data_IF_809545829783
#
_entry.id   IF_809545829783
#
_cell.length_a   1.000
_cell.length_b   1.000
_cell.length_c   1.000
_cell.angle_alpha   90.00
_cell.angle_beta   90.00
_cell.angle_gamma   90.00
#
_symmetry.space_group_name_H-M   'P 1'
#
loop_
_entity.id
_entity.type
_entity.pdbx_description
1 polymer ?
#
# COMPACT_ATOMS: atom_id res chain seq x y z
N UNK A 1 2.19 35.69 -2.01
CA UNK A 1 2.59 34.70 -1.77
C UNK A 1 2.52 33.98 -2.23
N UNK A 2 2.84 33.00 -2.67
CA UNK A 2 2.82 32.18 -3.52
C UNK A 2 1.51 31.90 -3.94
N UNK A 3 1.64 32.21 -4.41
CA UNK A 3 0.12 31.81 -4.33
C UNK A 3 0.02 31.35 -5.78
N UNK A 4 0.08 31.47 -6.66
CA UNK A 4 -0.39 31.06 -8.09
C UNK A 4 0.66 30.14 -8.55
N UNK A 5 1.54 30.35 -8.77
CA UNK A 5 2.45 29.57 -9.29
C UNK A 5 2.88 28.52 -7.93
N UNK A 6 2.84 28.29 -6.85
CA UNK A 6 2.88 27.56 -6.44
C UNK A 6 1.45 26.54 -6.01
N UNK A 7 0.58 27.32 -6.37
CA UNK A 7 -0.78 26.80 -6.59
C UNK A 7 -0.53 25.09 -7.69
N UNK A 8 -0.37 25.87 -8.94
CA UNK A 8 -0.13 24.85 -9.86
C UNK A 8 1.03 23.87 -9.53
N UNK A 9 2.38 23.95 -8.42
CA UNK A 9 2.73 22.87 -8.47
C UNK A 9 2.49 22.54 -7.19
N UNK A 10 1.49 22.97 -6.68
CA UNK A 10 1.10 21.94 -5.51
C UNK A 10 -0.22 20.98 -6.07
N UNK A 11 -0.75 21.51 -6.54
CA UNK A 11 -1.90 20.28 -7.47
C UNK A 11 -1.35 19.40 -7.96
N UNK A 12 0.02 19.52 -8.59
CA UNK A 12 0.88 18.58 -10.03
C UNK A 12 1.17 17.85 -8.61
N UNK A 13 2.30 17.89 -7.50
CA UNK A 13 3.05 17.66 -6.76
C UNK A 13 1.51 16.41 -6.00
N UNK A 14 0.48 17.28 -5.22
CA UNK A 14 -0.36 16.36 -4.58
C UNK A 14 -0.97 14.96 -5.41
N UNK A 15 -0.83 15.26 -7.17
CA UNK A 15 -1.76 14.36 -7.98
C UNK A 15 -0.56 13.53 -7.45
N UNK A 16 1.01 13.31 -7.76
CA UNK A 16 1.86 12.16 -8.20
C UNK A 16 2.04 11.72 -6.51
N UNK A 17 1.84 12.17 -5.36
CA UNK A 17 1.63 11.63 -4.35
C UNK A 17 0.95 10.82 -4.31
N UNK A 18 -0.41 11.20 -4.92
CA UNK A 18 -1.45 10.26 -4.81
C UNK A 18 -1.12 9.20 -5.55
N UNK A 19 -0.96 9.51 -6.80
CA UNK A 19 -0.53 8.15 -7.33
C UNK A 19 0.42 7.35 -6.69
N UNK A 20 1.56 7.64 -6.05
CA UNK A 20 2.36 7.33 -5.18
C UNK A 20 1.85 6.40 -4.09
N UNK A 21 0.81 6.96 -3.46
CA UNK A 21 0.26 6.52 -2.50
C UNK A 21 -0.68 5.21 -2.87
N UNK A 22 -1.33 5.27 -3.67
CA UNK A 22 -2.01 4.52 -4.41
C UNK A 22 -1.35 3.24 -5.30
N UNK A 23 0.37 3.42 -5.35
CA UNK A 23 0.55 2.01 -5.87
C UNK A 23 1.36 1.40 -5.14
N UNK A 24 1.07 2.42 -3.11
CA UNK A 24 1.81 1.50 -2.25
C UNK A 24 0.91 1.33 -1.38
N UNK A 25 -0.59 1.23 -1.44
CA UNK A 25 -1.33 0.84 -0.77
C UNK A 25 -2.01 -0.46 -1.55
N UNK A 26 -1.47 -0.76 -3.02
CA UNK A 26 -1.79 -1.72 -3.68
C UNK A 26 -0.64 -3.35 -3.21
N UNK A 27 0.45 -1.99 -2.74
CA UNK A 27 1.46 -3.52 -3.10
C UNK A 27 1.45 -3.60 -1.33
N UNK A 28 0.53 -3.18 -0.40
CA UNK A 28 0.41 -3.23 1.27
C UNK A 28 -0.75 -4.37 0.88
N UNK A 29 -1.56 -4.14 0.43
CA UNK A 29 -3.13 -5.12 0.09
C UNK A 29 -2.24 -6.69 -0.30
N UNK A 30 -1.60 -6.19 -1.64
CA UNK A 30 -1.28 -7.75 -2.19
C UNK A 30 -0.23 -8.76 -0.62
N UNK A 31 0.69 -7.78 -0.16
CA UNK A 31 1.77 -8.43 0.75
C UNK A 31 0.88 -8.94 2.31
N UNK A 32 -0.35 -7.95 2.31
CA UNK A 32 -1.59 -8.62 3.33
C UNK A 32 -2.00 -9.70 3.12
N UNK A 33 -2.39 -10.30 1.76
CA UNK A 33 -3.06 -11.35 1.11
C UNK A 33 -2.20 -12.52 1.32
N UNK A 34 -0.49 -12.22 1.06
CA UNK A 34 0.18 -13.12 1.23
C UNK A 34 0.78 -13.40 2.59
N UNK A 35 0.82 -12.29 3.27
CA UNK A 35 0.82 -12.72 4.48
C UNK A 35 -0.43 -13.79 5.57
N UNK A 36 -1.15 -13.22 4.63
CA UNK A 36 -2.69 -14.13 5.53
C UNK A 36 -2.62 -15.80 4.64
N UNK A 37 -1.94 -15.76 3.79
CA UNK A 37 -1.76 -17.02 3.32
C UNK A 37 -0.86 -18.04 4.00
N UNK A 38 0.35 -17.15 3.93
CA UNK A 38 1.23 -17.82 4.82
C UNK A 38 0.55 -18.17 6.53
N UNK A 39 0.20 -17.57 7.32
CA UNK A 39 -0.14 -17.85 8.23
C UNK A 39 -1.33 -18.84 8.18
N UNK A 40 -2.30 -19.31 7.77
CA UNK A 40 -2.57 -19.74 6.70
C UNK A 40 -2.22 -21.51 6.75
N UNK A 41 -0.87 -21.25 6.00
CA UNK A 41 -0.33 -22.56 5.92
C UNK A 41 0.12 -22.98 6.99
N UNK A 42 0.93 -22.12 8.08
CA UNK A 42 1.41 -22.21 9.09
C UNK A 42 0.77 -22.88 9.84
N UNK A 43 -0.61 -22.75 10.27
CA UNK A 43 -1.33 -22.92 11.09
C UNK A 43 -2.08 -24.47 10.69
N UNK A 44 -1.98 -24.80 9.44
CA UNK A 44 -2.09 -25.98 9.13
C UNK A 44 -1.20 -26.83 9.36
N UNK A 45 -0.01 -26.67 9.21
CA UNK A 45 1.21 -27.28 9.70
C UNK A 45 0.95 -27.84 11.38
N UNK A 46 0.76 -26.61 11.55
CA UNK A 46 0.91 -26.74 13.45
C UNK A 46 -0.42 -27.68 13.91
N UNK A 47 -1.32 -27.58 13.18
CA UNK A 47 -2.22 -28.25 13.46
C UNK A 47 -2.68 -30.03 12.87
N UNK A 48 -1.86 -29.95 11.71
CA UNK A 48 -1.85 -31.09 11.21
C UNK A 48 -0.62 -32.18 11.64
N UNK A 49 0.06 -31.58 12.58
CA UNK A 49 1.03 -32.26 12.87
C UNK A 49 0.46 -33.18 14.25
N UNK A 50 -0.24 -33.00 14.45
CA UNK A 50 -0.91 -33.96 15.21
C UNK A 50 -0.62 -35.53 15.45
#
# INVERSE_FOLDING_TARGET
>A
MQTDAPNMGREKRRALLLQRRSAVARQLRRLAIELTDLDRQLDDIEHSKG
#
